data_IF_419304845584
#
_entry.id   IF_419304845584
#
_cell.length_a   1.000
_cell.length_b   1.000
_cell.length_c   1.000
_cell.angle_alpha   90.00
_cell.angle_beta   90.00
_cell.angle_gamma   90.00
#
_symmetry.space_group_name_H-M   'P 1'
#
loop_
_entity.id
_entity.type
_entity.pdbx_description
1 polymer ?
#
# COMPACT_ATOMS: atom_id res chain seq x y z
N UNK A 1 5.71 -10.81 -18.28
CA UNK A 1 5.20 -9.27 -18.39
C UNK A 1 3.72 -9.07 -17.91
N UNK A 2 2.75 -9.91 -18.25
CA UNK A 2 1.51 -9.38 -18.23
C UNK A 2 1.17 -9.21 -16.45
N UNK A 3 2.17 -10.54 -15.50
CA UNK A 3 1.26 -10.35 -14.32
C UNK A 3 1.58 -9.43 -13.61
N UNK A 4 2.88 -8.67 -13.92
CA UNK A 4 3.43 -7.58 -13.72
C UNK A 4 2.25 -6.32 -13.44
N UNK A 5 1.81 -6.05 -15.23
CA UNK A 5 1.17 -5.13 -15.32
C UNK A 5 0.07 -4.76 -14.67
N UNK A 6 -0.94 -6.23 -14.50
CA UNK A 6 -2.23 -6.25 -13.86
C UNK A 6 -2.44 -6.43 -12.78
N UNK A 7 -1.31 -6.50 -11.73
CA UNK A 7 -1.10 -5.87 -10.62
C UNK A 7 -0.92 -4.63 -9.96
N UNK A 8 -0.61 -3.66 -11.34
CA UNK A 8 -0.01 -1.96 -11.00
C UNK A 8 -1.72 -1.75 -11.77
N UNK A 9 -2.38 -2.46 -12.24
CA UNK A 9 -3.30 -2.11 -12.57
C UNK A 9 -4.36 -2.03 -11.77
N UNK A 10 -4.58 -3.23 -11.22
CA UNK A 10 -5.37 -3.11 -9.77
C UNK A 10 -4.76 -2.35 -8.88
N UNK A 11 -3.79 -2.00 -8.63
CA UNK A 11 -3.36 -1.01 -7.28
C UNK A 11 -3.96 0.26 -7.86
N UNK A 12 -3.78 0.78 -9.27
CA UNK A 12 -4.14 1.97 -9.34
C UNK A 12 -5.30 2.20 -9.41
N UNK A 13 -5.89 0.85 -9.90
CA UNK A 13 -7.75 1.11 -9.90
C UNK A 13 -7.93 1.12 -8.73
N UNK A 14 -7.77 0.50 -7.27
CA UNK A 14 -8.29 0.85 -6.05
C UNK A 14 -7.81 1.98 -4.96
N UNK A 15 -6.15 2.10 -5.47
CA UNK A 15 -5.83 2.88 -4.55
C UNK A 15 -6.29 4.60 -4.77
N UNK A 16 -6.59 5.02 -5.94
CA UNK A 16 -7.15 6.03 -6.44
C UNK A 16 -8.13 6.15 -5.75
N UNK A 17 -8.98 5.56 -6.08
CA UNK A 17 -10.57 5.75 -5.42
C UNK A 17 -10.27 5.68 -3.73
N UNK A 18 -10.15 4.78 -3.23
CA UNK A 18 -10.12 4.95 -1.48
C UNK A 18 -9.15 5.66 -1.39
N UNK A 19 -8.18 6.62 -1.59
CA UNK A 19 -7.37 7.65 -1.05
C UNK A 19 -8.38 8.80 -1.44
N UNK A 20 -8.85 9.38 -2.68
CA UNK A 20 -10.39 10.07 -2.93
C UNK A 20 -11.65 10.27 -1.74
N UNK A 21 -11.88 8.87 -1.59
CA UNK A 21 -13.13 8.51 -0.72
C UNK A 21 -12.68 8.81 0.64
N UNK A 22 -11.40 8.63 1.52
CA UNK A 22 -10.54 9.00 2.39
C UNK A 22 -10.32 10.53 2.43
N UNK A 23 -10.08 11.28 1.40
CA UNK A 23 -9.88 12.48 1.62
C UNK A 23 -11.34 13.35 1.62
N UNK A 24 -12.41 12.59 0.88
CA UNK A 24 -13.82 13.57 1.02
C UNK A 24 -14.36 12.98 2.79
N UNK A 25 -13.98 12.36 3.03
CA UNK A 25 -14.45 11.64 4.37
C UNK A 25 -14.28 12.32 5.09
N UNK A 26 -12.86 13.04 5.85
CA UNK A 26 -12.34 13.88 6.04
C UNK A 26 -11.79 15.38 5.83
N UNK A 27 -12.86 16.01 4.98
CA UNK A 27 -13.33 17.12 4.99
C UNK A 27 -13.06 17.84 3.27
N UNK A 28 -12.91 16.95 2.72
CA UNK A 28 -12.65 16.60 0.92
C UNK A 28 -10.83 17.82 1.29
N UNK A 29 -10.94 18.12 -0.59
CA UNK A 29 -9.77 19.30 -0.49
C UNK A 29 -9.85 20.31 0.50
N UNK A 30 -11.05 20.87 0.08
CA UNK A 30 -11.04 22.25 1.01
C UNK A 30 -10.91 22.15 2.79
N UNK A 31 -11.01 21.27 3.70
CA UNK A 31 -10.34 21.15 4.56
C UNK A 31 -8.64 21.23 4.80
N UNK A 32 -8.08 21.37 3.66
CA UNK A 32 -6.61 21.58 3.50
C UNK A 32 -5.95 20.10 3.97
N UNK A 33 -4.69 20.81 3.87
CA UNK A 33 -3.22 19.47 4.40
C UNK A 33 -3.14 18.67 5.00
N UNK A 34 -4.47 18.63 6.59
CA UNK A 34 -5.09 17.59 7.32
C UNK A 34 -5.92 16.57 6.35
N UNK A 35 -6.67 16.76 5.71
CA UNK A 35 -7.25 15.94 5.11
C UNK A 35 -6.46 14.72 4.64
N UNK A 36 -5.47 15.04 3.91
CA UNK A 36 -5.05 13.93 2.94
C UNK A 36 -4.05 13.24 3.80
N UNK A 37 -3.69 13.45 5.32
CA UNK A 37 -2.96 12.68 6.23
C UNK A 37 -3.44 10.99 6.76
N UNK A 38 -5.11 10.95 6.56
CA UNK A 38 -5.21 9.82 6.61
C UNK A 38 -5.39 8.60 5.41
N UNK A 39 -4.85 9.47 4.30
CA UNK A 39 -5.03 8.77 2.89
C UNK A 39 -3.14 8.29 2.54
N UNK A 40 -2.27 8.77 3.44
CA UNK A 40 -0.94 8.62 2.99
C UNK A 40 -0.82 8.06 4.45
N UNK A 41 -1.40 7.97 5.51
CA UNK A 41 -1.23 6.88 6.65
C UNK A 41 -1.36 4.94 6.44
N UNK A 42 -2.99 5.23 5.62
CA UNK A 42 -3.75 3.70 4.38
C UNK A 42 -2.63 3.63 3.86
N UNK A 43 -2.23 4.79 2.85
CA UNK A 43 -1.02 3.84 1.74
C UNK A 43 0.43 3.50 2.62
N UNK A 44 1.10 4.15 3.98
CA UNK A 44 2.13 3.68 4.48
C UNK A 44 1.50 2.40 5.21
N UNK A 45 0.30 2.22 5.98
CA UNK A 45 -0.06 0.56 6.34
C UNK A 45 0.02 -0.51 5.48
N UNK A 46 -0.69 -0.01 4.58
CA UNK A 46 -0.58 -1.49 3.18
C UNK A 46 0.34 -1.50 2.95
N UNK A 47 1.39 -0.70 2.78
CA UNK A 47 2.72 -0.91 2.47
C UNK A 47 3.71 -1.65 3.26
N UNK A 48 3.90 -1.35 4.52
CA UNK A 48 4.22 -2.25 5.30
C UNK A 48 3.22 -3.84 5.73
N UNK A 49 2.13 -3.87 5.59
CA UNK A 49 1.34 -4.52 5.57
C UNK A 49 2.20 -6.09 4.42
N UNK A 50 2.54 -5.56 2.97
CA UNK A 50 2.94 -5.91 1.80
C UNK A 50 4.39 -6.36 2.26
N UNK A 51 4.93 -5.95 2.68
CA UNK A 51 6.37 -5.92 3.26
C UNK A 51 6.60 -7.15 4.43
N UNK A 52 5.62 -6.78 5.26
CA UNK A 52 5.70 -8.25 6.47
C UNK A 52 5.13 -9.18 5.43
N UNK A 53 3.78 -9.12 4.55
CA UNK A 53 3.81 -10.92 3.72
C UNK A 53 5.04 -11.01 2.80
N UNK A 54 5.75 -10.52 2.36
CA UNK A 54 7.12 -10.65 1.57
C UNK A 54 8.05 -11.62 2.58
N UNK A 55 8.28 -10.28 3.69
CA UNK A 55 9.25 -11.27 4.87
C UNK A 55 8.94 -12.44 5.33
N UNK A 56 7.42 -12.56 5.76
CA UNK A 56 6.45 -13.57 6.10
C UNK A 56 7.02 -15.00 5.14
N UNK A 57 6.83 -15.21 3.71
CA UNK A 57 7.40 -15.58 2.64
C UNK A 57 8.58 -16.31 2.78
N UNK A 58 9.28 -15.09 3.16
CA UNK A 58 10.77 -15.38 2.71
C UNK A 58 11.24 -16.02 3.89
N UNK A 59 11.03 -15.90 5.12
CA UNK A 59 11.27 -16.47 6.19
C UNK A 59 10.72 -18.14 6.22
N UNK A 60 9.48 -18.19 5.82
CA UNK A 60 9.38 -19.33 5.48
C UNK A 60 9.61 -20.29 4.60
N UNK A 61 10.18 -19.78 3.54
CA UNK A 61 11.12 -20.73 1.95
C UNK A 61 12.85 -20.83 2.68
N UNK A 62 13.35 -19.67 3.77
CA UNK A 62 14.55 -19.88 3.91
C UNK A 62 14.31 -19.32 5.29
N UNK A 63 14.50 -19.98 6.23
CA UNK A 63 14.67 -19.64 7.36
C UNK A 63 15.94 -18.67 8.13
N UNK A 64 16.90 -18.94 6.85
CA UNK A 64 17.87 -18.08 7.53
C UNK A 64 18.03 -16.81 6.92
N UNK A 65 17.66 -15.62 7.72
CA UNK A 65 17.59 -14.36 7.53
C UNK A 65 18.68 -13.98 6.84
N UNK A 66 20.00 -14.37 7.19
CA UNK A 66 21.15 -14.25 6.51
C UNK A 66 21.51 -14.43 5.09
N UNK A 67 20.67 -15.56 4.47
CA UNK A 67 21.25 -15.71 3.41
C UNK A 67 21.41 -14.86 2.15
N UNK A 68 22.41 -14.88 1.88
CA UNK A 68 23.33 -14.06 0.97
C UNK A 68 22.51 -14.16 0.15
N UNK A 69 21.85 -12.82 -0.74
CA UNK A 69 21.51 -11.95 -1.94
C UNK A 69 21.93 -12.51 -3.22
#
# INVERSE_FOLDING_TARGET
>A
MGMIVTSWSGGYLLGAPIAGYLLDAYGGQEAGFQAYRPAMFYAGSLALGAAGFVELVRFRANRNIFARI
#
